data_IF_369288840651
#
_entry.id   IF_369288840651
#
_cell.length_a   1.000
_cell.length_b   1.000
_cell.length_c   1.000
_cell.angle_alpha   90.00
_cell.angle_beta   90.00
_cell.angle_gamma   90.00
#
_symmetry.space_group_name_H-M   'P 1'
#
loop_
_entity.id
_entity.type
_entity.pdbx_description
1 polymer ?
#
# COMPACT_ATOMS: atom_id res chain seq x y z
N UNK A 1 -14.69 -17.86 -3.42
CA UNK A 1 -14.58 -16.79 -2.36
C UNK A 1 -13.76 -16.55 -1.50
N UNK A 2 -12.41 -16.01 -2.29
CA UNK A 2 -11.08 -16.06 -1.39
C UNK A 2 -11.09 -15.03 -0.62
N UNK A 3 -11.10 -15.33 0.78
CA UNK A 3 -11.43 -14.16 2.24
C UNK A 3 -9.65 -13.08 1.73
N UNK A 4 -9.09 -13.27 0.54
CA UNK A 4 -7.57 -12.11 0.86
C UNK A 4 -7.92 -11.31 -0.22
N UNK A 5 -7.41 -10.06 -0.02
CA UNK A 5 -7.50 -8.91 -1.22
C UNK A 5 -6.60 -9.44 -1.84
N UNK A 6 -6.52 -8.94 -3.18
CA UNK A 6 -5.89 -9.72 -4.42
C UNK A 6 -4.70 -8.47 -4.66
N UNK A 7 -4.84 -7.35 -3.91
CA UNK A 7 -3.73 -5.94 -4.06
C UNK A 7 -4.02 -5.10 -2.89
N UNK A 8 -3.08 -4.50 -2.43
CA UNK A 8 -2.80 -3.62 -1.60
C UNK A 8 -1.99 -2.89 -1.84
N UNK A 9 -2.61 -1.64 -1.93
CA UNK A 9 -1.16 -0.16 -2.04
C UNK A 9 -1.76 0.56 -1.05
N UNK A 10 -0.57 1.26 -0.50
CA UNK A 10 -0.64 2.71 0.60
C UNK A 10 0.26 3.64 -0.51
N UNK A 11 -0.77 5.07 -0.55
CA UNK A 11 -0.50 6.28 -1.41
C UNK A 11 -0.12 7.05 -0.34
N UNK A 12 1.28 7.84 -0.89
CA UNK A 12 1.53 9.13 0.02
C UNK A 12 0.66 10.46 -0.88
N UNK A 13 0.15 11.00 0.37
CA UNK A 13 -1.00 12.35 -0.34
C UNK A 13 0.00 13.48 -0.37
N UNK A 14 0.15 14.10 -1.00
CA UNK A 14 0.57 15.41 -1.15
C UNK A 14 -0.84 16.89 -1.09
N UNK A 15 -0.74 17.45 -0.08
CA UNK A 15 -2.09 18.12 -0.02
C UNK A 15 -3.34 18.01 -0.33
N UNK A 16 -3.19 16.00 0.20
CA UNK A 16 -4.56 15.77 0.49
C UNK A 16 -4.53 14.90 -1.02
N UNK A 17 -3.85 14.94 -1.75
CA UNK A 17 -4.22 14.42 -2.99
C UNK A 17 -2.88 12.98 -3.47
N UNK A 18 -2.97 12.27 -3.89
CA UNK A 18 -2.30 10.90 -4.49
C UNK A 18 -2.55 10.20 -5.49
N UNK A 19 -1.64 9.80 -6.39
CA UNK A 19 -1.98 8.29 -7.17
C UNK A 19 -1.29 7.38 -7.08
N UNK A 20 -1.44 6.63 -8.00
CA UNK A 20 -0.61 4.86 -7.86
C UNK A 20 -1.31 4.10 -8.66
N UNK A 21 -0.38 3.00 -9.23
CA UNK A 21 -0.74 2.11 -9.57
C UNK A 21 -0.85 0.89 -8.66
N UNK A 22 -2.22 0.16 -9.19
CA UNK A 22 -2.40 -1.61 -8.13
C UNK A 22 -2.22 -2.58 -9.59
N UNK A 23 -1.06 -3.28 -9.12
CA UNK A 23 -1.12 -4.56 -10.60
C UNK A 23 -2.09 -5.91 -10.07
N UNK A 24 -3.10 -5.78 -10.58
CA UNK A 24 -4.12 -7.05 -10.34
C UNK A 24 -3.51 -8.28 -10.93
N UNK A 25 -3.02 -9.10 -9.57
CA UNK A 25 -2.06 -10.94 -10.21
C UNK A 25 -3.24 -11.02 -11.48
N UNK A 26 -1.79 -12.20 -12.13
CA UNK A 26 -2.81 -12.96 -13.39
C UNK A 26 -3.40 -13.97 -12.74
N UNK A 27 -3.38 -14.34 -12.37
CA UNK A 27 -4.34 -15.71 -11.67
C UNK A 27 -5.41 -15.39 -10.68
N UNK A 28 -5.60 -13.98 -10.47
CA UNK A 28 -6.95 -13.81 -9.78
C UNK A 28 -8.22 -14.18 -11.13
N UNK A 29 -8.85 -14.53 -10.41
CA UNK A 29 -10.21 -15.16 -11.09
C UNK A 29 -10.96 -14.10 -11.89
N UNK A 30 -11.57 -14.49 -12.79
CA UNK A 30 -12.71 -13.50 -13.08
C UNK A 30 -14.21 -13.44 -12.50
N UNK A 31 -14.34 -11.96 -12.21
CA UNK A 31 -15.59 -11.64 -11.11
C UNK A 31 -15.54 -10.37 -11.02
N UNK A 32 -16.20 -10.19 -9.82
CA UNK A 32 -16.48 -8.29 -9.34
C UNK A 32 -15.86 -8.37 -8.07
N UNK A 33 -14.58 -7.29 -8.37
CA UNK A 33 -13.91 -6.96 -6.99
C UNK A 33 -14.51 -5.91 -6.81
N UNK A 34 -14.00 -5.44 -5.35
CA UNK A 34 -14.45 -3.94 -4.45
C UNK A 34 -13.16 -3.04 -4.52
N UNK A 35 -12.99 -2.27 -5.16
CA UNK A 35 -11.97 -1.25 -4.53
C UNK A 35 -12.11 -0.83 -3.23
N UNK A 36 -11.81 -0.53 -2.22
CA UNK A 36 -11.68 -0.18 -0.96
C UNK A 36 -10.49 1.09 -0.84
N UNK A 37 -11.28 2.48 -0.77
CA UNK A 37 -9.82 3.31 -0.30
C UNK A 37 -10.00 3.93 0.98
N UNK A 38 -9.08 4.24 1.68
CA UNK A 38 -9.28 4.81 3.02
C UNK A 38 -8.22 5.18 3.72
N UNK A 39 -8.07 6.56 4.12
CA UNK A 39 -7.09 6.80 5.26
C UNK A 39 -6.84 6.30 6.59
N UNK A 40 -5.71 6.10 7.14
CA UNK A 40 -5.50 5.35 8.83
C UNK A 40 -6.82 6.08 9.53
N UNK A 41 -6.36 7.66 9.50
CA UNK A 41 -7.55 8.55 10.43
C UNK A 41 -9.46 7.67 10.25
N UNK A 42 -9.55 7.33 8.97
CA UNK A 42 -10.96 7.32 8.39
C UNK A 42 -11.54 5.69 9.17
N UNK A 43 -10.45 5.00 10.02
CA UNK A 43 -10.54 3.41 10.76
C UNK A 43 -10.82 4.33 12.09
N UNK A 44 -11.25 5.53 12.16
CA UNK A 44 -11.96 5.86 13.34
C UNK A 44 -13.17 5.88 13.84
N UNK A 45 -13.86 6.19 12.49
CA UNK A 45 -15.23 5.97 12.25
C UNK A 45 -15.96 5.02 11.81
N UNK A 46 -15.20 3.71 11.12
CA UNK A 46 -15.43 2.57 11.28
C UNK A 46 -15.62 2.47 9.52
N UNK A 47 -15.63 1.31 8.71
CA UNK A 47 -15.51 0.82 7.49
C UNK A 47 -16.72 1.46 6.74
N UNK A 48 -17.57 1.97 7.77
CA UNK A 48 -19.04 3.10 6.47
C UNK A 48 -18.96 4.20 5.73
N UNK A 49 -17.22 4.31 6.71
CA UNK A 49 -16.78 5.65 5.91
C UNK A 49 -15.90 5.65 4.85
N UNK A 50 -15.79 4.17 4.46
CA UNK A 50 -14.37 4.11 3.21
C UNK A 50 -15.56 4.20 2.32
N UNK A 51 -14.48 4.75 0.95
CA UNK A 51 -14.63 4.97 -0.02
C UNK A 51 -14.74 3.57 -1.18
N UNK A 52 -15.86 3.39 -1.49
CA UNK A 52 -16.00 1.78 -2.42
C UNK A 52 -16.48 1.82 -3.52
N UNK A 53 -15.66 1.10 -4.54
CA UNK A 53 -16.21 0.90 -6.28
C UNK A 53 -16.05 -0.21 -6.68
N UNK A 54 -17.18 -1.02 -7.08
CA UNK A 54 -17.17 -2.21 -7.86
C UNK A 54 -16.19 -2.04 -8.58
N UNK A 55 -15.75 -3.32 -9.45
CA UNK A 55 -14.64 -3.47 -10.58
C UNK A 55 -14.72 -4.65 -11.50
N UNK A 56 -15.00 -5.02 -12.42
CA UNK A 56 -15.07 -6.23 -12.86
C UNK A 56 -13.89 -6.41 -13.55
N UNK A 57 -13.14 -7.31 -12.98
CA UNK A 57 -11.98 -8.34 -14.10
C UNK A 57 -12.13 -9.44 -14.58
N UNK A 58 -11.82 -9.33 -16.29
CA UNK A 58 -12.62 -10.55 -16.84
C UNK A 58 -10.70 -10.89 -16.70
N UNK A 59 -10.71 -12.20 -16.76
CA UNK A 59 -9.29 -12.59 -16.65
C UNK A 59 -9.11 -13.91 -17.81
N UNK A 60 -8.62 -13.78 -19.20
CA UNK A 60 -8.44 -14.38 -20.47
C UNK A 60 -7.42 -15.36 -20.34
N UNK A 61 -6.52 -15.47 -19.25
CA UNK A 61 -5.62 -16.26 -19.15
C UNK A 61 -6.04 -17.37 -18.29
N UNK A 62 -7.04 -17.43 -17.95
CA UNK A 62 -7.55 -18.79 -16.84
C UNK A 62 -8.95 -18.89 -16.79
N UNK A 63 -9.44 -19.71 -17.04
CA UNK A 63 -10.62 -20.31 -17.18
C UNK A 63 -11.14 -21.36 -16.02
N UNK A 64 -11.79 -21.04 -15.76
CA UNK A 64 -12.18 -21.53 -14.40
C UNK A 64 -13.74 -21.56 -14.12
N UNK A 65 -14.67 -23.33 -14.02
CA UNK A 65 -15.77 -23.22 -14.27
C UNK A 65 -16.61 -22.84 -12.65
N UNK A 66 -15.52 -22.33 -11.48
CA UNK A 66 -15.74 -22.31 -10.39
C UNK A 66 -15.87 -20.30 -10.39
N UNK A 67 -15.13 -19.99 -11.37
CA UNK A 67 -15.46 -18.39 -11.33
C UNK A 67 -17.08 -18.10 -11.35
N UNK A 68 -17.86 -16.93 -10.35
CA UNK A 68 -19.00 -16.17 -10.47
C UNK A 68 -19.22 -15.37 -11.39
N UNK A 69 -19.00 -16.00 -12.30
CA UNK A 69 -19.69 -15.49 -13.99
C UNK A 69 -21.14 -16.18 -14.67
N UNK A 70 -22.08 -15.28 -14.87
CA UNK A 70 -23.57 -15.74 -15.53
C UNK A 70 -23.17 -14.90 -16.99
N UNK A 71 -23.22 -15.90 -17.95
CA UNK A 71 -23.07 -15.00 -19.36
C UNK A 71 -24.79 -14.77 -19.87
N UNK A 72 -24.74 -13.84 -20.11
CA UNK A 72 -26.33 -13.12 -20.60
C UNK A 72 -25.74 -13.02 -22.05
N UNK A 73 -27.03 -13.01 -22.95
CA UNK A 73 -26.99 -12.78 -24.27
C UNK A 73 -27.51 -11.57 -24.91
N UNK A 74 -27.98 -10.52 -23.62
CA UNK A 74 -28.20 -9.47 -24.36
C UNK A 74 -27.39 -8.28 -23.21
N UNK A 75 -26.96 -7.58 -23.23
CA UNK A 75 -26.94 -5.64 -22.06
C UNK A 75 -28.05 -5.24 -21.81
N UNK A 76 -28.02 -5.77 -20.49
CA UNK A 76 -28.99 -4.90 -19.66
C UNK A 76 -28.54 -3.24 -19.99
N UNK A 77 -29.25 -2.51 -20.79
CA UNK A 77 -28.58 -0.77 -20.82
C UNK A 77 -29.12 -1.05 -19.49
N UNK A 78 -28.19 -0.62 -18.34
CA UNK A 78 -28.80 0.44 -17.42
C UNK A 78 -29.18 1.66 -18.22
N UNK A 79 -30.39 2.22 -17.32
CA UNK A 79 -30.25 3.71 -17.90
C UNK A 79 -29.27 4.48 -17.38
N UNK A 80 -28.50 5.28 -18.55
CA UNK A 80 -27.56 6.47 -17.84
C UNK A 80 -28.20 7.23 -16.93
N UNK A 81 -27.56 6.83 -15.86
CA UNK A 81 -28.38 7.50 -14.86
C UNK A 81 -28.28 9.24 -15.32
N UNK A 82 -29.75 9.88 -15.35
CA UNK A 82 -29.76 11.16 -16.39
C UNK A 82 -28.35 11.70 -15.42
N UNK A 83 -27.41 12.58 -16.15
CA UNK A 83 -26.38 13.05 -15.61
C UNK A 83 -27.33 14.59 -14.60
N UNK A 84 -26.98 14.64 -13.55
CA UNK A 84 -27.13 15.27 -12.39
C UNK A 84 -27.08 16.39 -13.41
N UNK A 85 -27.49 17.29 -14.14
CA UNK A 85 -27.12 18.55 -14.48
C UNK A 85 -27.21 19.35 -13.77
N UNK A 86 -26.35 19.80 -13.48
CA UNK A 86 -26.17 21.67 -13.06
C UNK A 86 -26.12 22.12 -14.08
N UNK A 87 -27.13 22.92 -14.08
CA UNK A 87 -27.87 23.54 -15.43
C UNK A 87 -26.65 24.09 -15.97
N UNK A 88 -25.99 24.53 -15.72
CA UNK A 88 -24.41 25.37 -15.87
C UNK A 88 -22.73 24.78 -16.48
N UNK A 89 -23.06 23.73 -16.34
CA UNK A 89 -21.74 23.30 -17.02
C UNK A 89 -22.34 23.13 -17.94
N UNK A 90 -21.28 23.25 -19.06
CA UNK A 90 -21.40 22.75 -20.95
C UNK A 90 -19.71 22.09 -21.12
N UNK A 91 -19.88 20.97 -21.38
CA UNK A 91 -18.43 20.28 -22.26
C UNK A 91 -18.85 20.02 -23.36
N UNK A 92 -17.46 20.53 -24.01
CA UNK A 92 -17.64 20.36 -25.75
C UNK A 92 -16.61 19.65 -26.13
N UNK A 93 -17.05 18.86 -27.00
CA UNK A 93 -15.77 18.34 -28.04
C UNK A 93 -15.23 19.44 -29.03
N UNK A 94 -14.04 19.31 -29.77
CA UNK A 94 -13.90 19.63 -30.83
C UNK A 94 -14.42 19.16 -31.50
N UNK A 95 -14.98 17.96 -32.00
CA UNK A 95 -15.52 17.34 -33.16
C UNK A 95 -16.58 16.06 -32.40
N UNK A 96 -17.34 15.57 -33.08
CA UNK A 96 -18.57 14.63 -32.74
C UNK A 96 -17.38 13.40 -32.81
N UNK A 97 -16.72 12.93 -33.70
CA UNK A 97 -16.34 11.52 -33.91
C UNK A 97 -14.56 11.69 -34.10
N UNK A 98 -13.58 10.48 -33.57
CA UNK A 98 -12.13 10.89 -33.76
C UNK A 98 -11.70 9.51 -34.12
N UNK A 99 -10.84 9.40 -34.49
CA UNK A 99 -10.08 8.72 -35.10
C UNK A 99 -9.03 7.74 -34.15
N UNK A 100 -8.59 6.82 -34.47
CA UNK A 100 -7.62 5.90 -33.37
C UNK A 100 -6.85 6.52 -33.38
N UNK A 101 -5.90 6.88 -32.05
CA UNK A 101 -4.99 7.91 -31.15
C UNK A 101 -5.30 9.43 -31.87
N UNK A 102 -6.25 9.83 -31.97
CA UNK A 102 -6.64 11.50 -32.06
C UNK A 102 -7.01 11.73 -30.81
N UNK A 103 -5.81 12.83 -31.12
CA UNK A 103 -6.45 13.74 -29.71
C UNK A 103 -7.95 14.57 -29.55
N UNK A 104 -8.13 14.33 -28.16
CA UNK A 104 -9.59 15.20 -28.02
C UNK A 104 -9.32 16.13 -27.10
N UNK A 105 -10.12 17.09 -27.19
CA UNK A 105 -9.51 18.22 -26.61
C UNK A 105 -11.29 18.61 -26.20
N UNK A 106 -11.20 18.68 -25.09
CA UNK A 106 -12.42 18.87 -23.73
C UNK A 106 -12.64 20.75 -23.83
N UNK A 107 -13.58 21.40 -23.94
CA UNK A 107 -13.73 22.82 -23.34
C UNK A 107 -15.15 22.35 -22.79
N UNK A 108 -14.54 22.86 -21.13
CA UNK A 108 -15.46 23.00 -20.24
C UNK A 108 -16.09 24.36 -20.01
N UNK A 109 -17.23 24.86 -19.95
CA UNK A 109 -17.56 26.43 -19.88
C UNK A 109 -18.45 26.67 -18.83
N UNK A 110 -18.35 27.52 -18.57
CA UNK A 110 -19.45 27.80 -17.01
C UNK A 110 -19.11 27.51 -15.56
N UNK A 111 -17.90 26.87 -15.35
CA UNK A 111 -17.54 26.91 -14.44
C UNK A 111 -18.75 27.69 -12.85
N UNK A 112 -19.06 27.65 -12.11
CA UNK A 112 -19.41 28.37 -10.95
C UNK A 112 -18.01 28.44 -10.56
N UNK A 113 -18.18 30.25 -9.95
CA UNK A 113 -16.24 30.29 -8.91
C UNK A 113 -16.37 29.59 -7.87
N UNK A 114 -17.24 29.10 -7.44
CA UNK A 114 -17.39 28.19 -6.18
C UNK A 114 -16.98 26.61 -6.63
N UNK A 115 -16.72 26.49 -7.19
CA UNK A 115 -15.89 25.22 -7.77
C UNK A 115 -14.55 24.51 -7.75
N UNK A 116 -14.51 24.57 -6.30
CA UNK A 116 -12.40 24.44 -5.95
C UNK A 116 -11.81 23.18 -7.18
N UNK A 117 -12.82 22.10 -7.27
CA UNK A 117 -12.02 20.97 -8.01
C UNK A 117 -13.04 20.04 -8.93
N UNK A 118 -12.47 20.07 -9.82
CA UNK A 118 -13.04 19.12 -10.98
C UNK A 118 -12.32 17.95 -11.50
N UNK A 119 -13.05 16.63 -11.54
CA UNK A 119 -12.69 15.02 -11.97
C UNK A 119 -13.11 14.92 -13.23
N UNK A 120 -12.49 14.91 -13.95
CA UNK A 120 -12.51 14.10 -15.32
C UNK A 120 -12.59 12.29 -15.35
N UNK A 121 -13.36 11.84 -15.88
CA UNK A 121 -12.96 10.23 -15.94
C UNK A 121 -13.82 10.00 -17.22
N UNK A 122 -12.81 9.10 -17.98
CA UNK A 122 -12.97 8.73 -19.46
C UNK A 122 -13.28 7.29 -19.05
N UNK A 123 -13.97 6.84 -19.86
CA UNK A 123 -13.94 5.02 -20.20
C UNK A 123 -14.72 4.43 -21.08
N UNK A 124 -14.22 3.39 -21.88
CA UNK A 124 -14.57 2.98 -22.98
C UNK A 124 -16.01 2.09 -22.17
N UNK A 125 -16.83 1.96 -23.34
CA UNK A 125 -17.93 1.61 -23.44
C UNK A 125 -18.12 0.46 -24.30
N UNK A 126 -17.69 -0.78 -23.78
CA UNK A 126 -17.80 -1.59 -24.42
C UNK A 126 -19.12 -2.84 -24.25
N UNK A 127 -19.89 -2.60 -23.35
CA UNK A 127 -20.74 -3.26 -23.45
C UNK A 127 -20.81 -4.48 -23.08
N UNK A 128 -19.63 -4.98 -22.44
CA UNK A 128 -18.89 -6.82 -21.85
C UNK A 128 -19.41 -6.57 -20.56
N UNK A 129 -19.57 -5.42 -19.55
CA UNK A 129 -20.11 -6.01 -18.47
C UNK A 129 -20.66 -4.63 -17.95
N UNK A 130 -21.69 -4.60 -17.49
CA UNK A 130 -22.90 -3.57 -16.61
C UNK A 130 -22.31 -3.33 -15.06
N UNK A 131 -21.59 -2.25 -14.67
CA UNK A 131 -21.13 -1.81 -13.10
C UNK A 131 -22.69 -0.99 -12.89
N UNK A 132 -22.78 -0.81 -11.99
CA UNK A 132 -23.30 0.08 -11.30
C UNK A 132 -22.42 1.69 -11.60
N UNK A 133 -23.23 3.02 -11.53
CA UNK A 133 -22.68 4.05 -11.79
C UNK A 133 -22.12 4.49 -10.29
N UNK A 134 -20.56 4.99 -10.15
CA UNK A 134 -19.89 5.49 -9.28
C UNK A 134 -21.08 6.60 -8.79
N UNK A 135 -21.84 6.58 -8.32
CA UNK A 135 -22.34 7.61 -7.29
C UNK A 135 -21.49 8.74 -6.59
N UNK A 136 -20.54 9.75 -6.80
CA UNK A 136 -19.90 10.50 -5.43
C UNK A 136 -20.79 11.01 -4.59
N UNK A 137 -21.80 11.77 -5.03
CA UNK A 137 -22.97 11.73 -4.10
C UNK A 137 -23.18 11.23 -2.67
N UNK A 138 -23.83 9.80 -3.70
CA UNK A 138 -24.08 8.81 -2.61
C UNK A 138 -23.15 8.73 -1.62
N UNK A 139 -21.88 8.38 -1.91
CA UNK A 139 -20.85 8.12 -0.61
C UNK A 139 -20.65 9.46 -0.02
N UNK A 140 -20.45 10.72 -0.35
CA UNK A 140 -21.03 11.79 0.54
C UNK A 140 -21.83 12.08 1.33
N UNK A 141 -23.28 11.45 1.36
CA UNK A 141 -23.84 11.80 1.66
C UNK A 141 -24.24 10.60 2.82
N UNK A 142 -23.88 9.26 2.22
CA UNK A 142 -23.64 8.49 3.46
C UNK A 142 -22.40 8.79 4.87
N UNK A 143 -21.10 9.37 4.37
CA UNK A 143 -20.12 10.02 5.72
C UNK A 143 -21.13 10.90 6.31
N UNK A 144 -21.76 11.85 5.59
CA UNK A 144 -22.22 13.17 6.60
C UNK A 144 -23.19 12.61 7.40
N UNK A 145 -23.98 11.54 6.89
CA UNK A 145 -25.73 10.82 7.38
C UNK A 145 -25.24 10.11 8.51
N UNK A 146 -23.95 9.25 8.62
CA UNK A 146 -23.68 8.50 9.92
C UNK A 146 -22.70 9.02 10.45
N UNK A 147 -23.24 9.30 11.41
CA UNK A 147 -21.91 9.69 12.79
C UNK A 147 -21.53 8.31 13.55
N UNK A 148 -20.40 8.27 13.34
CA UNK A 148 -19.97 7.03 13.58
C UNK A 148 -19.35 7.19 15.43
N UNK A 149 -19.46 6.28 15.82
CA UNK A 149 -18.47 6.35 17.57
C UNK A 149 -17.11 6.22 16.87
N UNK A 150 -16.46 7.77 16.80
CA UNK A 150 -15.22 7.96 16.94
C UNK A 150 -14.70 7.31 17.83
N UNK A 151 -13.21 6.11 17.37
CA UNK A 151 -12.72 5.36 18.15
C UNK A 151 -11.45 6.01 19.12
N UNK A 152 -11.05 7.14 18.51
CA UNK A 152 -10.04 7.66 18.77
C UNK A 152 -8.30 7.03 18.61
N UNK A 153 -8.49 5.85 17.79
CA UNK A 153 -7.45 5.03 18.26
C UNK A 153 -6.40 4.87 17.03
N UNK A 154 -6.47 4.86 15.73
CA UNK A 154 -6.00 5.42 14.79
C UNK A 154 -5.55 7.32 14.25
N UNK A 155 -4.11 7.03 14.57
CA UNK A 155 -3.51 8.41 14.75
C UNK A 155 -3.05 8.93 13.25
N UNK A 156 -3.92 9.99 13.07
CA UNK A 156 -3.59 10.41 11.10
C UNK A 156 -1.55 10.47 11.30
N UNK A 157 -1.45 10.27 9.69
CA UNK A 157 -0.19 10.14 9.04
C UNK A 157 0.58 11.02 8.53
N UNK A 158 0.41 12.14 9.01
CA UNK A 158 1.24 13.61 8.69
C UNK A 158 2.41 13.45 7.88
N UNK A 159 3.16 12.70 8.97
CA UNK A 159 4.42 13.47 8.86
C UNK A 159 5.21 11.92 7.48
N UNK A 160 4.37 10.92 7.93
CA UNK A 160 4.56 9.51 7.13
C UNK A 160 3.49 8.43 7.91
N UNK A 161 4.60 7.23 6.98
CA UNK A 161 3.44 6.24 7.30
C UNK A 161 4.20 5.56 8.49
N UNK A 162 2.73 5.40 9.30
CA UNK A 162 3.24 4.54 11.14
C UNK A 162 2.90 2.99 10.80
N UNK A 163 4.00 2.21 11.38
CA UNK A 163 3.81 0.74 11.16
C UNK A 163 3.37 0.11 12.62
N UNK A 164 2.49 -0.07 12.44
CA UNK A 164 2.35 -0.74 14.17
C UNK A 164 2.84 -2.33 14.23
N UNK A 165 3.56 -2.22 15.30
CA UNK A 165 4.07 -3.52 15.93
C UNK A 165 3.34 -4.19 17.43
N UNK A 166 3.36 -5.44 17.27
CA UNK A 166 3.31 -6.18 18.70
C UNK A 166 3.51 -6.79 19.54
N UNK A 167 4.20 -6.10 21.06
CA UNK A 167 5.24 -7.43 21.41
C UNK A 167 4.56 -8.43 21.95
N UNK A 168 5.09 -9.76 21.70
CA UNK A 168 4.44 -10.94 22.89
C UNK A 168 5.41 -11.27 23.41
N UNK A 169 5.42 -11.82 24.95
CA UNK A 169 6.50 -12.54 25.38
C UNK A 169 7.06 -13.57 24.88
N UNK A 170 7.83 -13.99 25.24
CA UNK A 170 8.66 -15.05 24.65
C UNK A 170 7.95 -16.61 24.46
N UNK A 171 7.17 -16.59 25.31
CA UNK A 171 6.09 -17.40 25.48
C UNK A 171 4.95 -17.28 24.03
N UNK A 172 4.96 -16.18 23.76
CA UNK A 172 3.67 -16.16 22.65
C UNK A 172 2.72 -15.35 22.70
N UNK A 173 2.36 -15.18 24.35
CA UNK A 173 0.94 -14.60 24.65
C UNK A 173 1.77 -12.55 24.68
N UNK A 174 0.59 -12.24 24.31
CA UNK A 174 0.44 -10.38 24.47
C UNK A 174 0.89 -10.20 25.88
N UNK A 175 1.94 -9.24 25.77
CA UNK A 175 2.23 -8.47 27.16
C UNK A 175 0.48 -7.73 27.52
N UNK A 176 0.07 -8.11 28.49
CA UNK A 176 -1.50 -7.43 29.58
C UNK A 176 -0.89 -6.45 29.95
N UNK A 177 0.33 -6.20 30.67
CA UNK A 177 0.73 -5.07 30.95
C UNK A 177 2.02 -5.12 30.59
N UNK A 178 2.68 -3.75 30.79
CA UNK A 178 4.38 -3.38 30.77
C UNK A 178 4.59 -3.78 31.61
N UNK A 179 5.38 -4.73 31.76
CA UNK A 179 6.90 -5.11 33.20
C UNK A 179 6.80 -3.70 33.60
N UNK A 180 7.09 -3.79 35.07
CA UNK A 180 7.41 -2.86 35.55
C UNK A 180 8.93 -2.20 35.21
N UNK A 181 9.62 -3.16 34.21
CA UNK A 181 10.68 -2.80 33.42
C UNK A 181 10.36 -2.35 31.82
N UNK A 182 11.33 -1.32 31.48
CA UNK A 182 10.83 -0.28 30.36
C UNK A 182 11.87 -1.30 28.62
N UNK A 183 10.96 -1.76 27.93
CA UNK A 183 11.07 -2.38 26.42
C UNK A 183 11.36 -1.29 25.96
N UNK A 184 12.38 -1.63 25.02
CA UNK A 184 12.27 -1.13 23.78
C UNK A 184 12.56 -2.24 22.34
N UNK A 185 12.07 -1.22 21.49
CA UNK A 185 11.40 -1.63 20.25
C UNK A 185 11.95 -0.91 18.71
N UNK A 186 12.97 -1.57 17.89
CA UNK A 186 12.99 -0.95 16.68
C UNK A 186 12.93 -1.83 15.85
N UNK A 187 13.42 -1.16 14.42
CA UNK A 187 12.66 -1.65 13.28
C UNK A 187 14.11 -0.70 12.48
N UNK A 188 14.91 -2.19 11.61
CA UNK A 188 15.36 -1.74 10.40
C UNK A 188 14.98 -2.07 9.28
N UNK A 189 15.43 -1.04 8.15
CA UNK A 189 14.77 -1.35 6.88
C UNK A 189 15.87 -1.81 6.05
N UNK A 190 15.88 -3.14 5.33
CA UNK A 190 16.64 -3.87 4.60
C UNK A 190 16.90 -3.38 3.08
N UNK A 191 18.13 -3.10 2.35
CA UNK A 191 18.58 -2.39 1.83
C UNK A 191 19.45 -1.76 1.46
N UNK A 192 20.15 -1.10 0.31
CA UNK A 192 21.16 -0.48 0.08
C UNK A 192 21.15 0.60 1.17
N UNK A 193 20.34 1.41 1.27
CA UNK A 193 20.55 2.09 2.42
C UNK A 193 19.73 1.77 3.78
N UNK A 194 20.31 1.42 4.95
CA UNK A 194 20.09 1.06 5.72
C UNK A 194 19.25 2.02 6.86
N UNK A 195 17.76 2.08 7.39
CA UNK A 195 17.19 3.16 8.29
C UNK A 195 16.54 2.18 9.26
N UNK A 196 16.55 2.69 10.26
CA UNK A 196 16.33 2.52 11.38
C UNK A 196 15.47 3.63 12.35
N UNK A 197 14.92 2.30 12.94
CA UNK A 197 13.52 3.39 13.41
C UNK A 197 13.38 3.17 14.94
N UNK A 198 13.60 3.60 16.00
CA UNK A 198 12.74 3.30 17.21
C UNK A 198 11.26 2.98 17.06
N UNK A 199 10.62 2.90 18.02
CA UNK A 199 9.31 2.31 18.47
C UNK A 199 9.19 3.05 19.37
N UNK A 200 7.96 3.43 19.43
CA UNK A 200 6.98 3.93 21.04
C UNK A 200 6.53 2.59 21.54
N UNK A 201 6.70 2.37 22.76
CA UNK A 201 5.68 1.02 23.17
C UNK A 201 4.94 1.66 24.11
N UNK A 202 3.91 1.41 24.02
CA UNK A 202 2.60 1.48 24.53
C UNK A 202 2.35 0.55 25.27
N UNK A 203 1.41 0.37 26.29
CA UNK A 203 0.61 -0.56 27.21
C UNK A 203 0.24 -1.27 26.44
N UNK A 204 0.56 -2.56 27.08
CA UNK A 204 -0.07 -3.74 26.20
C UNK A 204 1.12 -4.13 25.02
N UNK A 205 1.77 -4.25 25.39
CA UNK A 205 2.95 -4.07 24.01
C UNK A 205 2.34 -3.51 22.44
N UNK A 206 1.71 -2.71 22.69
CA UNK A 206 1.41 -2.21 21.24
C UNK A 206 2.87 -1.25 20.77
N UNK A 207 3.38 -1.28 19.74
CA UNK A 207 4.57 -0.36 19.30
C UNK A 207 4.00 0.69 18.14
N UNK A 208 4.80 1.63 17.97
CA UNK A 208 4.15 2.76 17.47
C UNK A 208 5.60 2.90 16.41
N UNK A 209 6.00 2.97 15.52
CA UNK A 209 6.93 3.30 14.59
C UNK A 209 6.64 4.37 13.47
N UNK A 210 7.09 5.93 14.15
CA UNK A 210 7.17 6.50 12.65
C UNK A 210 8.54 6.66 11.74
N UNK A 211 7.62 6.41 10.33
CA UNK A 211 8.44 6.38 9.35
C UNK A 211 8.27 7.83 8.34
N UNK A 212 9.15 7.78 7.95
CA UNK A 212 9.25 9.06 6.45
C UNK A 212 9.61 8.48 5.79
N UNK A 213 9.55 9.40 4.14
CA UNK A 213 10.21 9.18 3.16
C UNK A 213 10.60 7.32 3.02
N UNK A 214 9.47 6.36 3.27
CA UNK A 214 9.90 4.80 2.84
C UNK A 214 8.96 4.67 2.40
N UNK A 215 9.36 4.29 1.17
CA UNK A 215 8.53 3.81 -0.56
C UNK A 215 8.80 2.93 -1.03
N UNK A 216 7.85 2.34 -1.61
CA UNK A 216 8.28 0.58 -2.29
C UNK A 216 7.69 -0.33 -1.28
N UNK A 217 8.34 -1.82 -1.80
CA UNK A 217 8.33 -3.16 -0.78
C UNK A 217 9.52 -2.90 -0.51
N UNK A 218 9.31 -3.12 1.03
CA UNK A 218 10.72 -2.83 2.03
C UNK A 218 10.82 -4.13 3.00
N UNK A 219 11.74 -4.88 2.78
CA UNK A 219 11.96 -6.04 4.28
C UNK A 219 12.35 -5.23 5.60
N UNK A 220 11.92 -5.72 6.69
CA UNK A 220 12.09 -5.23 7.90
C UNK A 220 12.59 -6.03 8.43
N UNK A 221 13.23 -5.98 9.69
CA UNK A 221 13.87 -6.49 10.44
C UNK A 221 13.38 -5.84 12.04
N UNK A 222 12.42 -6.80 13.04
CA UNK A 222 11.88 -6.00 14.16
C UNK A 222 12.52 -6.49 14.97
N UNK A 223 12.71 -6.11 16.15
CA UNK A 223 13.18 -6.39 17.29
C UNK A 223 12.48 -5.62 18.77
N UNK A 224 12.55 -6.26 19.87
CA UNK A 224 12.24 -5.44 20.99
C UNK A 224 12.84 -6.90 22.37
N UNK A 225 13.29 -5.93 23.01
CA UNK A 225 14.13 -5.99 24.20
C UNK A 225 13.83 -5.67 25.52
N UNK A 226 14.15 -5.96 26.63
CA UNK A 226 14.05 -5.44 27.65
C UNK A 226 15.70 -5.04 28.54
N UNK A 227 15.71 -4.00 29.52
CA UNK A 227 16.44 -3.51 29.77
C UNK A 227 18.07 -4.62 30.06
N UNK A 228 17.53 -5.58 30.68
CA UNK A 228 18.99 -6.80 30.11
C UNK A 228 19.26 -7.18 29.42
N UNK A 229 18.63 -6.76 28.07
CA UNK A 229 18.75 -7.40 26.48
C UNK A 229 18.31 -8.43 26.82
N UNK A 230 17.22 -9.03 27.55
CA UNK A 230 16.64 -10.32 27.03
C UNK A 230 15.48 -10.08 26.03
N UNK A 231 15.27 -10.49 24.67
CA UNK A 231 14.56 -10.34 23.44
C UNK A 231 13.23 -10.84 23.57
N UNK A 232 12.44 -9.89 23.25
CA UNK A 232 10.93 -9.94 22.87
C UNK A 232 10.65 -10.79 21.25
N UNK A 233 9.25 -11.14 21.55
CA UNK A 233 8.75 -11.51 20.13
C UNK A 233 8.25 -10.22 19.61
N UNK A 234 8.36 -9.85 18.78
CA UNK A 234 7.97 -8.90 17.68
C UNK A 234 7.21 -9.06 16.39
N UNK A 235 5.64 -8.98 16.74
CA UNK A 235 4.89 -9.13 15.26
C UNK A 235 4.04 -7.69 14.27
N UNK A 236 4.86 -7.20 12.94
CA UNK A 236 4.41 -6.16 12.21
C UNK A 236 3.05 -6.55 12.40
N UNK A 237 2.26 -5.66 12.24
CA UNK A 237 0.72 -5.32 11.87
C UNK A 237 0.87 -4.90 10.47
N UNK A 238 -0.50 -5.60 10.05
CA UNK A 238 -0.95 -5.01 8.38
C UNK A 238 -1.44 -3.40 8.92
N UNK A 239 -1.28 -2.53 7.83
CA UNK A 239 -1.79 -1.52 8.19
C UNK A 239 -3.06 -1.61 7.52
N UNK A 240 -3.49 -2.32 6.17
CA UNK A 240 -5.01 -2.59 5.56
C UNK A 240 -5.76 -2.89 7.07
N UNK A 241 -6.72 -2.75 6.18
CA UNK A 241 -7.78 -3.27 7.37
C UNK A 241 -8.11 -4.77 7.04
N UNK A 242 -8.46 -5.70 7.82
CA UNK A 242 -8.70 -6.74 7.77
C UNK A 242 -10.01 -7.54 7.14
N UNK A 243 -10.86 -6.24 7.58
CA UNK A 243 -12.39 -6.71 7.25
C UNK A 243 -12.86 -6.08 5.35
N UNK A 244 -13.13 -7.85 5.16
CA UNK A 244 -13.63 -7.84 3.73
C UNK A 244 -15.09 -7.66 3.29
N UNK A 245 -15.06 -7.49 2.50
CA UNK A 245 -16.48 -6.91 1.70
C UNK A 245 -17.16 -8.49 1.61
N UNK A 246 -18.52 -8.68 2.36
CA UNK A 246 -18.77 -9.70 2.11
C UNK A 246 -20.34 -9.92 0.95
N UNK A 247 -20.37 -10.93 0.23
CA UNK A 247 -21.36 -10.91 -0.60
C UNK A 247 -21.39 -10.11 -2.00
N UNK A 248 -20.26 -9.83 -2.46
CA UNK A 248 -20.45 -9.82 -3.59
C UNK A 248 -21.27 -10.06 -4.71
N UNK A 249 -21.59 -9.19 -5.92
CA UNK A 249 -22.35 -10.31 -6.86
C UNK A 249 -21.55 -11.08 -8.02
N UNK A 250 -22.59 -11.80 -9.09
CA UNK A 250 -21.89 -12.40 -9.56
C UNK A 250 -21.86 -11.18 -10.78
N UNK A 251 -20.21 -12.10 -11.70
CA UNK A 251 -20.13 -10.93 -12.94
C UNK A 251 -20.92 -12.02 -13.89
N UNK A 252 -21.47 -10.09 -14.14
CA UNK A 252 -22.84 -10.70 -15.72
C UNK A 252 -22.48 -10.12 -16.72
N UNK A 253 -21.55 -11.42 -17.31
CA UNK A 253 -20.75 -11.18 -18.60
C UNK A 253 -21.44 -11.11 -19.86
N UNK A 254 -21.21 -10.37 -21.00
CA UNK A 254 -22.14 -10.34 -22.17
C UNK A 254 -21.59 -10.96 -23.15
N UNK A 255 -22.18 -11.73 -23.74
CA UNK A 255 -21.42 -12.85 -25.30
C UNK A 255 -20.95 -12.23 -26.52
N UNK A 256 -19.72 -11.30 -26.26
CA UNK A 256 -19.67 -10.74 -27.28
C UNK A 256 -18.12 -11.09 -27.56
N UNK A 257 -17.37 -12.05 -28.16
CA UNK A 257 -16.37 -12.53 -28.15
C UNK A 257 -15.12 -11.77 -28.98
N UNK A 258 -15.33 -11.23 -30.09
CA UNK A 258 -14.90 -9.84 -31.15
C UNK A 258 -14.59 -9.00 -29.47
N UNK A 259 -15.18 -8.24 -29.10
CA UNK A 259 -15.08 -6.95 -27.95
C UNK A 259 -14.42 -7.57 -26.89
N UNK A 260 -14.53 -8.70 -26.42
CA UNK A 260 -13.31 -9.36 -25.23
C UNK A 260 -12.31 -9.77 -25.75
N UNK A 261 -12.07 -10.39 -27.38
CA UNK A 261 -10.63 -10.56 -27.67
C UNK A 261 -10.34 -9.17 -28.24
N UNK A 262 -10.77 -7.89 -28.49
CA UNK A 262 -10.36 -6.58 -28.75
C UNK A 262 -9.31 -5.67 -27.25
N UNK A 263 -10.43 -6.37 -26.13
CA UNK A 263 -10.16 -5.34 -25.12
C UNK A 263 -8.94 -6.42 -24.46
N UNK A 264 -8.54 -7.67 -24.83
CA UNK A 264 -7.44 -8.47 -23.96
C UNK A 264 -6.51 -8.22 -24.71
N UNK A 265 -6.45 -7.97 -26.27
CA UNK A 265 -5.45 -7.43 -27.02
C UNK A 265 -4.57 -5.74 -26.80
N UNK A 266 -5.68 -5.16 -26.32
CA UNK A 266 -5.46 -4.08 -25.76
C UNK A 266 -4.77 -3.98 -24.70
N UNK A 267 -5.22 -4.63 -23.72
CA UNK A 267 -4.66 -4.71 -22.61
C UNK A 267 -2.59 -5.29 -22.26
N UNK A 268 -2.84 -6.10 -23.32
CA UNK A 268 -1.44 -6.92 -23.51
C UNK A 268 -0.52 -5.59 -24.25
N UNK A 269 -0.82 -4.65 -25.46
CA UNK A 269 -0.46 -3.88 -26.22
C UNK A 269 -0.20 -2.66 -24.57
N UNK A 270 -1.06 -2.62 -24.28
CA UNK A 270 -0.40 -1.62 -22.71
C UNK A 270 0.50 -1.85 -22.41
N UNK A 271 0.17 -2.87 -21.73
CA UNK A 271 1.57 -3.45 -20.98
C UNK A 271 2.72 -3.44 -21.23
N UNK A 272 3.34 -4.06 -22.81
CA UNK A 272 4.15 -3.48 -23.75
C UNK A 272 4.92 -1.81 -23.82
N UNK A 273 3.60 -1.08 -23.87
CA UNK A 273 4.28 0.01 -24.30
C UNK A 273 4.17 1.02 -23.11
N UNK A 274 3.52 0.99 -21.56
CA UNK A 274 3.23 1.59 -20.69
C UNK A 274 3.93 1.01 -19.31
N UNK A 275 4.43 0.38 -19.66
CA UNK A 275 5.37 -0.21 -18.16
C UNK A 275 6.93 0.38 -18.68
N UNK A 276 7.71 0.72 -19.61
CA UNK A 276 8.87 0.89 -19.19
C UNK A 276 8.57 2.66 -18.89
N UNK A 277 7.91 3.48 -18.72
CA UNK A 277 7.57 4.93 -18.80
C UNK A 277 6.97 5.12 -17.11
N UNK A 278 6.96 4.39 -16.33
CA UNK A 278 5.89 4.30 -15.06
C UNK A 278 7.24 3.81 -14.09
N UNK A 279 8.26 3.23 -13.78
CA UNK A 279 8.69 2.66 -12.98
C UNK A 279 9.94 3.94 -12.61
N UNK A 280 9.60 5.79 -12.48
CA UNK A 280 10.37 6.21 -12.30
C UNK A 280 10.65 5.76 -10.53
N UNK A 281 11.77 5.10 -9.73
CA UNK A 281 11.85 4.78 -8.65
C UNK A 281 12.54 6.00 -8.14
N UNK A 282 11.11 6.49 -7.48
CA UNK A 282 11.36 7.11 -6.29
C UNK A 282 12.99 7.62 -5.73
N UNK A 283 13.84 8.50 -6.28
CA UNK A 283 15.00 8.16 -5.76
C UNK A 283 15.26 7.61 -4.15
N UNK A 284 15.69 7.01 -3.38
CA UNK A 284 15.76 6.91 -1.78
C UNK A 284 16.86 8.30 -1.34
N UNK A 285 16.10 9.34 -1.26
CA UNK A 285 16.90 10.13 -0.37
C UNK A 285 17.85 8.98 1.08
N UNK A 286 19.03 9.40 1.45
CA UNK A 286 19.95 8.99 2.18
C UNK A 286 18.78 9.47 3.69
N UNK A 287 19.05 8.95 4.42
CA UNK A 287 18.34 8.32 5.79
C UNK A 287 18.90 9.49 6.59
N UNK A 288 18.08 10.94 6.98
CA UNK A 288 17.85 11.42 7.77
C UNK A 288 19.46 12.60 8.08
N UNK A 289 19.55 12.83 7.34
CA UNK A 289 21.54 13.37 7.35
C UNK A 289 22.30 12.97 8.29
N UNK A 290 22.28 11.72 8.91
CA UNK A 290 23.50 11.03 9.83
C UNK A 290 24.11 10.62 8.71
N UNK A 291 25.65 11.32 8.40
CA UNK A 291 26.53 10.71 8.22
C UNK A 291 27.17 9.33 8.71
N UNK A 292 27.14 8.42 7.69
CA UNK A 292 27.88 6.85 8.76
C UNK A 292 29.28 7.57 9.08
N UNK A 293 29.74 7.50 10.28
CA UNK A 293 30.76 7.52 11.31
C UNK A 293 31.58 6.76 10.35
N UNK A 294 31.67 5.59 9.84
CA UNK A 294 32.40 4.74 9.15
C UNK A 294 31.76 4.07 8.31
N UNK A 295 32.49 3.77 6.93
CA UNK A 295 31.54 3.22 5.66
C UNK A 295 32.14 2.10 5.21
N UNK A 296 31.91 0.90 5.12
CA UNK A 296 32.75 0.11 4.67
C UNK A 296 32.31 -0.41 3.26
N UNK A 297 32.77 0.07 2.19
CA UNK A 297 32.29 -0.89 1.00
C UNK A 297 33.00 -2.20 0.70
N UNK A 298 31.96 -2.85 1.04
CA UNK A 298 33.03 -4.60 0.69
C UNK A 298 33.69 -4.78 -0.65
N UNK A 299 32.92 -4.37 -1.71
CA UNK A 299 33.68 -4.22 -2.88
C UNK A 299 34.92 -3.60 -2.83
N UNK A 300 35.71 -3.07 -2.53
CA UNK A 300 36.85 -2.52 -2.34
C UNK A 300 37.79 -3.50 -1.37
N UNK A 301 37.63 -4.65 -0.75
CA UNK A 301 37.77 -5.26 -0.18
C UNK A 301 38.04 -6.72 -0.09
N UNK A 302 38.74 -7.42 0.10
CA UNK A 302 39.22 -9.06 0.03
C UNK A 302 38.04 -10.06 0.60
N UNK A 303 36.81 -10.19 0.18
CA UNK A 303 35.79 -10.48 0.76
C UNK A 303 36.26 -12.19 1.37
N UNK A 304 35.82 -12.00 2.63
CA UNK A 304 35.71 -13.55 3.31
C UNK A 304 34.79 -14.18 3.14
N UNK A 305 34.92 -15.52 3.51
CA UNK A 305 33.53 -16.31 3.24
C UNK A 305 32.62 -15.91 4.45
N UNK A 306 32.78 -15.73 5.91
CA UNK A 306 32.20 -15.10 6.97
C UNK A 306 32.24 -13.87 7.11
N UNK A 307 31.11 -12.92 7.42
CA UNK A 307 30.97 -12.57 8.67
C UNK A 307 31.82 -11.69 9.42
N UNK A 308 31.89 -13.24 10.11
CA UNK A 308 32.82 -13.03 11.35
C UNK A 308 34.92 -12.52 10.95
N UNK A 309 34.97 -13.34 10.24
CA UNK A 309 36.29 -13.04 9.43
C UNK A 309 36.30 -11.17 9.04
N UNK A 310 35.20 -10.94 8.44
CA UNK A 310 34.55 -9.55 7.88
C UNK A 310 35.38 -8.50 9.03
N UNK A 311 34.36 -9.25 9.94
CA UNK A 311 34.60 -7.65 11.00
C UNK A 311 35.58 -8.06 12.19
N UNK A 312 36.72 -9.05 11.82
CA UNK A 312 37.57 -9.33 12.13
C UNK A 312 39.03 -8.31 12.03
N UNK A 313 38.97 -8.47 10.41
CA UNK A 313 40.10 -8.04 9.65
C UNK A 313 39.91 -6.55 9.05
N UNK A 314 38.44 -6.08 9.41
CA UNK A 314 38.88 -4.59 8.63
C UNK A 314 37.64 -4.15 9.68
N UNK A 315 36.85 -4.84 10.01
CA UNK A 315 36.01 -3.98 10.90
C UNK A 315 36.50 -3.37 12.51
N UNK A 316 37.63 -2.73 12.39
CA UNK A 316 38.05 -2.12 13.91
C UNK A 316 37.28 -1.80 14.70
N UNK A 317 36.21 -1.28 14.51
CA UNK A 317 35.47 -0.19 15.60
C UNK A 317 34.06 -1.47 16.32
N UNK A 318 34.20 -2.48 15.96
CA UNK A 318 33.25 -3.62 16.33
C UNK A 318 33.90 -5.11 16.67
N UNK A 319 33.50 -5.34 17.80
CA UNK A 319 33.92 -6.29 18.38
C UNK A 319 32.82 -7.65 18.48
N UNK A 320 33.47 -9.16 18.23
CA UNK A 320 32.37 -10.06 18.25
C UNK A 320 32.59 -11.23 19.35
N UNK A 321 32.20 -11.05 20.75
CA UNK A 321 32.17 -11.48 21.60
C UNK A 321 31.12 -13.08 21.81
N UNK A 322 31.62 -13.78 22.30
CA UNK A 322 30.72 -14.78 23.07
C UNK A 322 30.55 -14.80 23.99
N UNK A 323 29.16 -14.43 24.56
CA UNK A 323 28.63 -14.36 25.86
C UNK A 323 27.47 -15.71 26.36
N UNK A 324 27.86 -16.29 27.41
CA UNK A 324 26.62 -17.53 27.49
C UNK A 324 26.45 -18.37 26.22
N UNK A 325 27.58 -18.41 25.35
CA UNK A 325 27.17 -19.22 24.57
C UNK A 325 27.35 -18.55 23.30
N UNK A 326 26.24 -17.23 23.08
CA UNK A 326 25.89 -16.43 21.77
C UNK A 326 27.01 -15.39 21.07
N UNK A 327 27.05 -15.45 20.16
CA UNK A 327 27.87 -14.45 19.49
C UNK A 327 27.30 -13.47 19.88
N UNK A 328 27.77 -11.63 20.27
CA UNK A 328 27.26 -10.29 20.67
C UNK A 328 28.25 -9.45 19.49
N UNK A 329 27.54 -9.01 19.20
CA UNK A 329 28.22 -7.47 18.24
C UNK A 329 28.75 -6.17 19.38
N UNK A 330 30.00 -5.68 19.20
CA UNK A 330 29.66 -5.00 20.31
C UNK A 330 30.85 -3.43 19.60
N UNK A 331 29.77 -2.46 19.14
CA UNK A 331 30.66 -1.17 18.89
C UNK A 331 31.47 -0.83 20.00
N UNK A 332 32.63 -0.63 19.65
CA UNK A 332 33.82 0.19 20.46
C UNK A 332 33.30 1.79 20.61
N UNK A 333 33.40 2.50 21.61
CA UNK A 333 33.41 3.68 21.64
C UNK A 333 34.35 4.57 21.20
N UNK A 334 34.48 5.80 21.24
CA UNK A 334 35.89 6.77 20.39
C UNK A 334 37.17 6.68 21.56
N UNK A 335 37.85 6.10 21.31
CA UNK A 335 38.99 5.70 22.44
C UNK A 335 39.45 4.36 23.04
N UNK A 336 38.19 3.40 22.84
CA UNK A 336 38.37 2.57 23.54
C UNK A 336 39.59 1.72 22.18
N UNK A 337 40.61 0.70 22.76
CA UNK A 337 41.21 -0.15 22.15
C UNK A 337 40.73 -1.50 21.99
N UNK A 338 41.21 -1.73 21.32
CA UNK A 338 40.87 -3.46 20.51
C UNK A 338 42.27 -3.86 21.60
N UNK A 339 41.48 -4.88 22.36
CA UNK A 339 42.55 -5.47 22.85
C UNK A 339 42.52 -7.10 22.29
N UNK A 340 43.50 -7.36 21.42
CA UNK A 340 43.64 -8.77 20.95
C UNK A 340 43.59 -9.78 22.19
N UNK A 341 42.88 -10.48 22.85
CA UNK A 341 42.86 -11.92 23.89
C UNK A 341 43.35 -13.21 22.91
#
# INVERSE_FOLDING_TARGET
NTERPKAQLKLALDNGSGSGKVKIPTDAPSGIYELTGYTRYMRNEGEKVFFRKSIAVINTFRVSDSDPIELADSAEIYPKGKPATTENIHIKTSQSNYNTRQLVELTINRLPDEVSDLTVSVSRNDSLVTLPPLEESTWRKQVTATPGTFSGKWIPEYEGHIICGQIESPTGETLKQVQNEPISADIAFVGKDIRYVQGQVESGGNTLFYTSHVYGTNDVVAAAWNINGEPFRMNILSPFSEKLPQNLPSLKLYRNKKRLLERSIGIQLQQVTVLDSLDHAIPLQSCYGLQPYLNYNLDEYTRFNTMTETFVEFVRSVIIRKVNGKRRLRVLKEGEKRFNI
#
